data_IF_755452324206
#
_entry.id   IF_755452324206
#
_cell.length_a   1.000
_cell.length_b   1.000
_cell.length_c   1.000
_cell.angle_alpha   90.00
_cell.angle_beta   90.00
_cell.angle_gamma   90.00
#
_symmetry.space_group_name_H-M   'P 1'
#
loop_
_entity.id
_entity.type
_entity.pdbx_description
1 polymer ?
#
# COMPACT_ATOMS: atom_id res chain seq x y z
N UNK A 1 -5.12 -25.00 5.34
CA UNK A 1 -6.09 -25.02 6.13
C UNK A 1 -7.08 -25.08 5.65
N UNK A 2 -8.14 -26.45 5.78
CA UNK A 2 -9.38 -26.73 5.02
C UNK A 2 -10.34 -25.80 5.44
N UNK A 3 -11.09 -25.44 5.05
CA UNK A 3 -11.59 -23.85 4.78
C UNK A 3 -13.02 -24.77 5.55
N UNK A 4 -13.34 -25.90 5.20
CA UNK A 4 -14.19 -26.82 6.05
C UNK A 4 -14.08 -26.85 7.81
N UNK A 5 -13.56 -26.72 7.87
CA UNK A 5 -13.23 -26.19 9.82
C UNK A 5 -13.74 -25.16 10.06
N UNK A 6 -14.08 -24.01 8.97
CA UNK A 6 -14.57 -22.85 9.13
C UNK A 6 -16.03 -22.82 8.63
N UNK A 7 -17.43 -23.87 9.76
CA UNK A 7 -18.47 -24.09 8.79
C UNK A 7 -19.09 -22.82 8.70
N UNK A 8 -21.28 -23.09 8.19
CA UNK A 8 -21.59 -21.94 8.27
C UNK A 8 -21.35 -20.69 9.05
N UNK A 9 -20.93 -20.83 10.63
CA UNK A 9 -20.83 -19.79 11.61
C UNK A 9 -19.86 -18.48 11.45
N UNK A 10 -18.77 -18.95 10.05
CA UNK A 10 -17.98 -18.34 9.66
C UNK A 10 -18.26 -17.51 8.60
N UNK A 11 -19.30 -18.10 7.71
CA UNK A 11 -19.95 -17.20 7.02
C UNK A 11 -20.66 -15.82 7.50
N UNK A 12 -21.47 -16.10 8.24
CA UNK A 12 -22.58 -15.56 9.00
C UNK A 12 -21.61 -14.22 10.05
N UNK A 13 -20.36 -14.60 10.51
CA UNK A 13 -19.65 -13.96 10.82
C UNK A 13 -18.89 -12.51 9.84
N UNK A 14 -18.58 -13.23 8.79
CA UNK A 14 -18.11 -12.45 7.47
C UNK A 14 -19.36 -11.22 6.99
N UNK A 15 -20.47 -12.41 7.15
CA UNK A 15 -21.36 -11.37 6.51
C UNK A 15 -22.07 -10.35 7.65
N UNK A 16 -21.69 -10.44 8.98
CA UNK A 16 -21.96 -8.99 10.04
C UNK A 16 -20.74 -7.97 10.06
N UNK A 17 -19.74 -8.54 9.55
CA UNK A 17 -18.42 -7.21 9.62
C UNK A 17 -18.54 -6.39 8.53
N UNK A 18 -18.72 -7.20 7.31
CA UNK A 18 -19.21 -6.54 5.65
C UNK A 18 -20.50 -5.31 5.98
N UNK A 19 -21.56 -5.71 6.66
CA UNK A 19 -22.94 -4.74 7.30
C UNK A 19 -22.30 -3.64 8.30
N UNK A 20 -21.32 -3.74 8.52
CA UNK A 20 -20.61 -2.47 9.68
C UNK A 20 -21.06 -0.94 8.57
N UNK A 21 -21.31 0.05 9.09
CA UNK A 21 -21.18 1.27 8.31
C UNK A 21 -20.19 1.93 9.11
N UNK A 22 -19.30 1.36 10.08
CA UNK A 22 -18.44 1.90 10.76
C UNK A 22 -17.02 0.98 10.93
N UNK A 23 -16.38 1.14 12.18
CA UNK A 23 -14.68 0.59 12.45
C UNK A 23 -15.39 -1.16 13.24
N UNK A 24 -13.89 -1.53 12.90
CA UNK A 24 -13.90 -2.48 13.83
C UNK A 24 -13.04 -2.13 14.89
N UNK A 25 -13.81 -2.06 16.12
CA UNK A 25 -12.91 -1.96 17.18
C UNK A 25 -12.50 -3.28 17.78
N UNK A 26 -11.22 -4.02 18.29
CA UNK A 26 -10.78 -4.86 18.73
C UNK A 26 -10.49 -4.60 20.27
N UNK A 27 -10.67 -5.99 20.48
CA UNK A 27 -10.20 -5.46 22.22
C UNK A 27 -9.68 -7.15 22.94
N UNK A 28 -8.96 -6.58 24.05
CA UNK A 28 -8.16 -8.27 24.82
C UNK A 28 -7.68 -7.45 26.06
N UNK A 29 -6.67 -8.41 26.89
CA UNK A 29 -6.10 -8.05 27.50
C UNK A 29 -4.84 -8.94 27.60
N UNK A 30 -3.67 -8.52 27.75
CA UNK A 30 -2.32 -9.44 28.11
C UNK A 30 -1.84 -9.61 26.68
N UNK A 31 -1.69 -11.09 26.61
CA UNK A 31 -1.97 -12.19 25.69
C UNK A 31 -2.42 -11.94 24.01
N UNK A 32 -3.97 -11.88 24.86
CA UNK A 32 -4.95 -11.87 23.76
C UNK A 32 -5.18 -10.55 23.06
N UNK A 33 -5.04 -9.32 24.01
CA UNK A 33 -4.38 -7.81 23.34
C UNK A 33 -3.47 -7.61 22.64
N UNK A 34 -2.51 -8.19 22.49
CA UNK A 34 -1.10 -8.27 22.21
C UNK A 34 -2.03 -8.96 20.54
N UNK A 35 -2.40 -10.33 20.71
CA UNK A 35 -3.35 -10.94 19.43
C UNK A 35 -4.19 -10.07 18.65
N UNK A 36 -5.42 -9.57 19.48
CA UNK A 36 -6.25 -7.98 19.47
C UNK A 36 -5.66 -7.10 18.31
N UNK A 37 -4.34 -6.30 19.14
CA UNK A 37 -3.98 -5.68 18.16
C UNK A 37 -3.04 -5.95 16.77
N UNK A 38 -2.51 -7.24 16.90
CA UNK A 38 -2.06 -7.63 15.40
C UNK A 38 -2.93 -8.02 14.59
N UNK A 39 -4.02 -8.31 14.60
CA UNK A 39 -5.47 -8.75 14.10
C UNK A 39 -5.95 -7.36 13.24
N UNK A 40 -6.02 -6.43 14.13
CA UNK A 40 -6.62 -5.37 14.24
C UNK A 40 -5.39 -4.47 12.57
N UNK A 41 -4.17 -4.36 13.14
CA UNK A 41 -3.57 -3.82 12.24
C UNK A 41 -3.56 -4.55 10.59
N UNK A 42 -3.80 -6.37 10.86
CA UNK A 42 -3.46 -6.76 9.85
C UNK A 42 -5.51 -6.47 9.09
N UNK A 43 -6.34 -6.35 9.85
CA UNK A 43 -7.66 -5.96 9.10
C UNK A 43 -7.59 -4.67 8.24
N UNK A 44 -7.02 -3.42 8.79
CA UNK A 44 -6.62 -2.11 8.34
C UNK A 44 -5.94 -2.14 7.55
N UNK A 45 -4.94 -3.13 7.47
CA UNK A 45 -4.22 -2.89 5.96
C UNK A 45 -4.62 -3.90 5.05
N UNK A 46 -5.95 -4.55 5.12
CA UNK A 46 -6.27 -5.35 3.98
C UNK A 46 -7.44 -4.84 3.64
N UNK A 47 -7.99 -3.85 3.95
CA UNK A 47 -8.92 -2.85 3.34
C UNK A 47 -10.51 -2.90 4.74
N UNK A 48 -10.47 -3.35 5.93
CA UNK A 48 -11.15 -3.40 7.02
C UNK A 48 -10.92 -2.29 8.21
N UNK A 49 -11.34 -0.76 8.37
CA UNK A 49 -11.00 -0.04 9.11
C UNK A 49 -11.28 -0.64 10.36
N UNK A 50 -10.32 -1.16 10.93
CA UNK A 50 -10.37 -1.15 12.50
C UNK A 50 -9.02 -0.46 13.47
N UNK A 51 -9.34 -0.76 14.53
CA UNK A 51 -7.93 -0.16 15.64
C UNK A 51 -8.37 -1.44 16.79
N UNK A 52 -7.32 -0.87 17.65
CA UNK A 52 -7.18 -1.82 19.02
C UNK A 52 -7.54 -0.59 19.76
N UNK A 53 -8.43 -1.43 21.26
CA UNK A 53 -8.39 -0.25 22.03
C UNK A 53 -8.20 -1.50 23.52
N UNK A 54 -7.37 -0.71 24.14
CA UNK A 54 -7.04 -1.72 26.12
C UNK A 54 -8.66 -1.35 26.78
N UNK A 55 -8.94 -2.40 27.22
CA UNK A 55 -10.22 -2.58 28.04
C UNK A 55 -9.89 -2.00 29.18
N UNK A 56 -8.65 -1.52 29.94
CA UNK A 56 -8.43 -1.15 30.97
C UNK A 56 -8.42 0.44 30.38
N UNK A 57 -7.88 0.96 29.55
CA UNK A 57 -8.20 2.32 29.22
C UNK A 57 -9.72 2.58 29.07
N UNK A 58 -10.36 1.73 28.26
CA UNK A 58 -11.65 1.97 27.90
C UNK A 58 -12.35 2.44 28.66
N UNK A 59 -12.20 1.65 29.97
CA UNK A 59 -12.97 1.50 31.81
C UNK A 59 -12.86 3.22 32.02
N UNK A 60 -11.27 3.90 31.53
CA UNK A 60 -10.94 5.33 31.94
C UNK A 60 -11.54 6.73 30.74
N UNK A 61 -12.12 6.07 29.92
CA UNK A 61 -13.25 6.87 28.55
C UNK A 61 -12.71 6.78 27.58
N UNK A 62 -11.69 5.65 26.89
CA UNK A 62 -11.61 5.39 25.71
C UNK A 62 -12.96 4.81 24.80
N UNK A 63 -14.15 4.25 25.99
CA UNK A 63 -15.72 3.92 25.37
C UNK A 63 -15.75 5.34 24.35
N UNK A 64 -15.70 6.28 24.85
CA UNK A 64 -15.73 7.78 23.90
C UNK A 64 -15.27 7.29 22.08
N UNK A 65 -14.43 6.52 22.21
CA UNK A 65 -14.12 6.49 20.25
C UNK A 65 -14.74 5.29 20.13
N UNK A 66 -15.74 4.76 21.00
CA UNK A 66 -16.83 3.59 19.62
C UNK A 66 -18.49 4.62 19.41
N UNK A 67 -18.78 4.48 18.14
CA UNK A 67 -19.72 4.59 17.81
C UNK A 67 -21.25 3.49 17.66
N UNK A 68 -22.07 3.86 17.66
CA UNK A 68 -23.53 2.94 17.06
C UNK A 68 -22.84 1.74 16.05
N UNK A 69 -22.56 2.28 15.23
CA UNK A 69 -22.36 2.05 13.99
C UNK A 69 -21.04 1.16 13.74
N UNK A 70 -20.07 0.69 14.97
CA UNK A 70 -19.26 0.04 14.84
C UNK A 70 -19.12 -1.35 15.35
N UNK A 71 -18.31 -2.07 14.83
CA UNK A 71 -18.80 -3.16 15.02
C UNK A 71 -17.27 -3.36 16.82
N UNK A 72 -17.76 -3.99 17.40
CA UNK A 72 -16.45 -4.59 18.48
C UNK A 72 -16.24 -6.14 18.14
N UNK A 73 -14.69 -6.46 18.13
CA UNK A 73 -14.38 -7.88 18.45
C UNK A 73 -13.59 -8.05 19.68
N UNK A 74 -13.73 -8.85 20.31
CA UNK A 74 -13.66 -9.10 21.77
C UNK A 74 -12.37 -10.42 21.90
N UNK A 75 -11.62 -10.78 22.04
CA UNK A 75 -10.53 -11.83 22.12
C UNK A 75 -10.54 -12.06 23.78
N UNK A 76 -10.32 -13.23 24.39
CA UNK A 76 -10.42 -13.52 25.86
C UNK A 76 -10.54 -15.11 25.90
N UNK A 77 -9.30 -15.88 25.84
CA UNK A 77 -9.34 -17.35 26.39
C UNK A 77 -10.37 -17.86 27.43
N UNK A 78 -10.54 -17.21 28.64
CA UNK A 78 -11.39 -17.66 29.64
C UNK A 78 -12.58 -17.00 28.97
N UNK A 79 -12.88 -16.08 28.02
CA UNK A 79 -13.97 -15.15 27.98
C UNK A 79 -14.54 -14.54 29.44
N UNK A 80 -14.20 -14.10 30.42
CA UNK A 80 -13.98 -13.86 31.53
C UNK A 80 -13.06 -12.75 32.13
N UNK A 81 -12.38 -12.31 31.48
CA UNK A 81 -11.69 -11.56 31.55
C UNK A 81 -11.77 -10.20 32.57
N UNK A 82 -11.77 -10.09 33.87
CA UNK A 82 -12.26 -8.74 34.53
C UNK A 82 -12.48 -7.62 33.84
N UNK A 83 -11.50 -6.71 33.43
CA UNK A 83 -11.22 -5.50 32.57
C UNK A 83 -12.17 -5.59 31.30
N UNK A 84 -12.49 -6.87 30.76
CA UNK A 84 -13.70 -6.51 29.57
C UNK A 84 -14.71 -7.00 30.32
N UNK A 85 -15.38 -7.51 31.38
CA UNK A 85 -16.46 -7.97 32.14
C UNK A 85 -16.52 -6.74 32.27
N UNK A 86 -16.23 -5.96 33.30
CA UNK A 86 -16.28 -4.60 33.60
C UNK A 86 -16.70 -3.87 33.17
N UNK A 87 -16.38 -3.20 31.62
CA UNK A 87 -16.89 -2.12 30.77
C UNK A 87 -18.16 -3.01 29.34
N UNK A 88 -18.40 -4.65 29.84
CA UNK A 88 -19.45 -5.31 28.49
C UNK A 88 -20.95 -4.05 28.77
N UNK A 89 -21.10 -3.88 29.50
CA UNK A 89 -22.14 -2.91 30.08
C UNK A 89 -22.36 -1.83 29.34
N UNK A 90 -21.45 -1.31 29.33
CA UNK A 90 -21.22 -0.22 28.25
C UNK A 90 -21.35 -0.03 27.34
N UNK A 91 -19.94 -1.17 26.82
CA UNK A 91 -20.00 -1.42 24.94
C UNK A 91 -21.47 -1.99 24.75
N UNK A 92 -22.33 -2.48 24.88
CA UNK A 92 -23.70 -3.14 24.74
C UNK A 92 -24.77 -2.18 24.58
N UNK A 93 -24.30 -0.66 25.12
CA UNK A 93 -25.31 0.22 25.38
C UNK A 93 -24.84 1.26 24.16
N UNK A 94 -23.27 1.50 23.64
CA UNK A 94 -22.70 1.76 22.27
C UNK A 94 -22.90 1.35 21.05
N UNK A 95 -23.19 -0.28 21.24
CA UNK A 95 -23.70 -1.21 19.94
C UNK A 95 -24.18 -2.39 20.41
N UNK A 96 -24.76 -2.71 19.02
CA UNK A 96 -25.46 -3.97 19.13
C UNK A 96 -24.24 -5.11 18.82
N UNK A 97 -23.15 -4.77 17.81
CA UNK A 97 -22.71 -5.54 16.52
C UNK A 97 -21.23 -6.16 17.82
N UNK A 98 -21.68 -6.95 18.97
CA UNK A 98 -20.36 -7.75 19.77
C UNK A 98 -20.30 -9.01 19.60
N UNK A 99 -19.18 -8.92 19.04
CA UNK A 99 -18.55 -10.34 18.39
C UNK A 99 -17.39 -11.05 19.34
N UNK A 100 -17.17 -12.13 19.72
CA UNK A 100 -16.28 -12.65 20.83
C UNK A 100 -15.96 -14.10 20.26
N UNK A 101 -14.36 -13.86 20.19
CA UNK A 101 -13.28 -15.49 20.40
C UNK A 101 -13.16 -15.34 21.54
N UNK A 102 -13.66 -16.53 21.97
CA UNK A 102 -13.41 -17.25 23.48
C UNK A 102 -12.97 -18.90 23.39
N UNK A 103 -11.88 -18.94 24.48
CA UNK A 103 -11.86 -20.82 24.67
C UNK A 103 -13.32 -21.36 25.69
N UNK A 104 -14.31 -20.57 25.62
CA UNK A 104 -15.62 -20.49 26.38
C UNK A 104 -17.03 -20.20 26.35
N UNK A 105 -17.62 -21.11 25.15
CA UNK A 105 -19.01 -20.64 25.13
C UNK A 105 -19.54 -19.99 25.94
N UNK A 106 -19.79 -20.82 27.10
CA UNK A 106 -20.64 -20.36 28.15
C UNK A 106 -20.30 -19.28 29.20
N UNK A 107 -18.88 -18.80 28.86
CA UNK A 107 -18.41 -17.10 29.39
C UNK A 107 -19.06 -16.38 29.29
N UNK A 108 -19.05 -14.93 29.98
CA UNK A 108 -20.07 -13.78 29.63
C UNK A 108 -20.39 -13.05 28.63
N UNK A 109 -18.85 -12.88 28.06
CA UNK A 109 -18.67 -12.60 26.69
C UNK A 109 -18.96 -12.84 25.83
N UNK A 110 -18.85 -14.37 25.84
CA UNK A 110 -19.78 -15.33 25.04
C UNK A 110 -21.39 -14.78 24.84
N UNK A 111 -21.98 -15.06 26.07
CA UNK A 111 -23.20 -15.30 25.52
C UNK A 111 -23.78 -13.78 25.27
N UNK A 112 -22.92 -12.22 26.04
CA UNK A 112 -23.31 -11.17 25.38
C UNK A 112 -22.98 -10.93 24.18
N UNK A 113 -22.21 -11.54 23.23
CA UNK A 113 -21.95 -11.51 21.78
C UNK A 113 -22.97 -11.67 20.70
N UNK A 114 -23.28 -11.12 19.92
CA UNK A 114 -24.16 -11.05 18.81
C UNK A 114 -23.65 -12.59 17.39
N UNK A 115 -21.96 -12.42 18.30
CA UNK A 115 -21.95 -14.08 16.94
C UNK A 115 -20.33 -14.18 18.00
N UNK A 116 -19.94 -15.18 18.52
CA UNK A 116 -19.39 -16.05 19.21
C UNK A 116 -18.37 -16.82 18.37
N UNK A 117 -17.12 -17.26 18.68
CA UNK A 117 -16.41 -17.90 18.45
C UNK A 117 -15.88 -18.60 18.87
N UNK A 118 -15.51 -20.50 19.04
CA UNK A 118 -15.16 -21.15 19.99
C UNK A 118 -13.95 -20.88 19.51
N UNK A 119 -12.79 -20.75 20.06
CA UNK A 119 -11.48 -21.32 20.35
C UNK A 119 -10.91 -21.68 21.46
N UNK A 120 -11.25 -22.97 21.70
CA UNK A 120 -10.82 -23.66 22.76
C UNK A 120 -9.77 -24.83 22.24
N UNK A 121 -9.22 -25.03 23.27
CA UNK A 121 -7.46 -25.65 23.46
C UNK A 121 -7.86 -26.50 24.19
N UNK A 122 -7.62 -27.77 24.31
CA UNK A 122 -7.49 -28.94 25.21
C UNK A 122 -6.22 -28.57 26.16
N UNK A 123 -4.85 -27.88 25.47
CA UNK A 123 -4.04 -27.73 26.48
C UNK A 123 -3.06 -26.80 25.96
N UNK A 124 -2.60 -26.00 26.70
CA UNK A 124 -1.15 -25.12 26.45
C UNK A 124 -0.03 -25.77 25.90
N UNK A 125 1.12 -25.31 24.84
CA UNK A 125 2.33 -25.66 24.67
C UNK A 125 3.31 -25.76 25.66
N UNK A 126 2.81 -24.67 26.53
CA UNK A 126 3.89 -24.65 27.50
C UNK A 126 3.99 -25.94 28.50
N UNK A 127 4.79 -26.60 29.11
CA UNK A 127 5.09 -27.75 29.72
C UNK A 127 4.51 -27.84 31.11
N UNK A 128 4.39 -26.27 31.61
CA UNK A 128 3.48 -26.56 32.88
C UNK A 128 2.10 -25.86 32.21
N UNK A 129 1.62 -26.15 31.73
CA UNK A 129 0.06 -25.71 30.95
C UNK A 129 -0.52 -23.99 31.13
N UNK A 130 0.54 -23.00 31.53
CA UNK A 130 0.44 -21.58 32.25
C UNK A 130 0.80 -20.87 31.14
N UNK A 131 1.14 -20.86 30.43
CA UNK A 131 2.24 -19.57 29.40
C UNK A 131 1.02 -19.91 28.16
N UNK A 132 0.04 -18.86 28.01
CA UNK A 132 -0.77 -18.55 26.80
C UNK A 132 0.26 -19.13 25.21
N UNK A 133 0.17 -20.01 24.68
CA UNK A 133 0.81 -20.20 23.74
C UNK A 133 -0.20 -21.03 22.36
N UNK A 134 -0.78 -22.25 22.54
CA UNK A 134 -2.10 -22.70 21.93
C UNK A 134 -2.75 -21.98 21.36
N UNK A 135 -3.52 -21.85 22.71
CA UNK A 135 -4.94 -20.67 22.86
C UNK A 135 -4.81 -19.23 22.19
N UNK A 136 -3.35 -18.50 22.12
CA UNK A 136 -3.03 -17.06 21.08
C UNK A 136 -2.70 -17.42 19.91
N UNK A 137 -1.94 -18.57 19.45
CA UNK A 137 -1.68 -18.96 17.69
C UNK A 137 -3.24 -19.16 17.42
N UNK A 138 -4.16 -20.15 18.22
CA UNK A 138 -5.30 -20.30 17.19
C UNK A 138 -5.90 -19.13 17.33
N UNK A 139 -6.31 -17.86 18.33
CA UNK A 139 -6.76 -17.42 18.21
C UNK A 139 -6.35 -16.35 17.12
N UNK A 140 -5.17 -16.15 17.13
CA UNK A 140 -4.10 -15.14 15.95
C UNK A 140 -4.56 -16.12 14.58
N UNK A 141 -4.93 -17.28 14.35
CA UNK A 141 -5.05 -18.08 12.75
C UNK A 141 -6.75 -18.00 12.43
N UNK A 142 -7.56 -17.98 13.67
CA UNK A 142 -8.79 -17.18 13.12
C UNK A 142 -9.02 -15.58 12.87
N UNK A 143 -8.24 -15.02 13.63
CA UNK A 143 -8.56 -13.64 13.58
C UNK A 143 -7.74 -13.44 11.71
N UNK A 144 -6.57 -13.88 11.59
CA UNK A 144 -6.31 -14.06 10.24
C UNK A 144 -7.15 -14.47 9.04
N UNK A 145 -7.53 -15.42 9.29
CA UNK A 145 -8.72 -16.14 8.75
C UNK A 145 -9.67 -15.63 8.28
N UNK A 146 -10.39 -14.44 9.19
CA UNK A 146 -11.34 -13.55 8.94
C UNK A 146 -11.15 -12.48 8.52
N UNK A 147 -9.57 -12.01 8.33
CA UNK A 147 -9.29 -11.09 7.52
C UNK A 147 -8.84 -10.61 5.99
N UNK A 148 -8.47 -12.39 5.85
CA UNK A 148 -8.59 -12.88 4.56
C UNK A 148 -9.90 -13.03 3.95
N UNK A 149 -10.62 -13.49 4.64
CA UNK A 149 -12.03 -13.81 4.10
C UNK A 149 -12.54 -12.35 4.11
N UNK A 150 -12.71 -11.48 4.59
CA UNK A 150 -13.27 -10.11 4.71
C UNK A 150 -12.60 -9.28 3.14
N UNK A 151 -11.38 -9.58 2.32
CA UNK A 151 -10.18 -8.88 1.62
C UNK A 151 -11.28 -9.39 0.44
N UNK A 152 -11.30 -10.66 0.61
CA UNK A 152 -11.50 -11.84 -0.84
C UNK A 152 -13.10 -10.94 -0.74
N UNK A 153 -14.36 -10.94 0.14
CA UNK A 153 -15.48 -10.62 -0.14
C UNK A 153 -15.46 -9.03 -0.58
N UNK A 154 -14.53 -8.42 0.03
CA UNK A 154 -14.76 -6.89 -0.39
C UNK A 154 -14.48 -6.65 -1.48
N UNK A 155 -13.70 -7.91 -2.43
CA UNK A 155 -12.73 -7.87 -3.19
C UNK A 155 -11.26 -6.87 -3.34
N UNK A 156 -10.80 -6.86 -2.19
CA UNK A 156 -9.22 -5.56 -1.69
C UNK A 156 -8.48 -5.75 -2.81
N UNK A 157 -7.91 -4.77 -3.86
CA UNK A 157 -7.09 -5.09 -4.78
C UNK A 157 -5.25 -4.89 -4.28
N UNK A 158 -4.47 -5.24 -4.89
CA UNK A 158 -3.10 -4.91 -4.73
C UNK A 158 -2.76 -3.94 -5.04
N UNK A 159 -3.29 -2.78 -5.74
CA UNK A 159 -3.61 -1.53 -5.63
C UNK A 159 -4.06 -0.64 -4.21
N UNK A 160 -5.11 -0.99 -3.66
CA UNK A 160 -5.55 -0.82 -2.84
C UNK A 160 -4.70 -1.06 -1.39
N UNK A 161 -3.92 -2.23 -1.55
CA UNK A 161 -2.89 -2.73 -0.47
C UNK A 161 -1.66 -1.92 -0.73
N UNK A 162 -1.46 -1.45 -1.97
CA UNK A 162 -0.03 0.21 -1.58
C UNK A 162 -0.34 1.07 -1.60
N UNK A 163 -1.49 1.48 -1.74
CA UNK A 163 -2.24 2.50 -0.80
C UNK A 163 -1.92 3.02 0.68
N UNK A 164 -2.64 1.85 1.10
CA UNK A 164 -2.18 1.25 2.27
C UNK A 164 -0.94 1.47 3.11
N UNK A 165 0.56 1.31 2.36
CA UNK A 165 1.72 0.83 2.13
C UNK A 165 2.41 1.69 1.27
N UNK A 166 2.36 3.03 1.86
CA UNK A 166 3.59 3.87 0.90
C UNK A 166 4.61 4.13 1.32
N UNK A 167 4.97 3.85 1.78
CA UNK A 167 6.65 3.23 2.34
C UNK A 167 7.28 1.97 2.19
N UNK A 168 6.42 1.10 1.96
CA UNK A 168 6.45 -0.95 2.15
C UNK A 168 7.11 -1.06 0.65
N UNK A 169 8.26 -2.01 0.58
CA UNK A 169 8.71 -2.60 -0.84
C UNK A 169 7.71 -2.80 -1.61
N UNK A 170 6.49 -3.21 -1.04
CA UNK A 170 5.36 -3.81 -2.17
C UNK A 170 4.42 -2.40 -2.35
N UNK A 171 4.41 -1.14 -1.76
CA UNK A 171 3.86 -0.10 -2.43
C UNK A 171 4.20 -0.01 -3.54
N UNK A 172 6.10 0.06 -3.24
CA UNK A 172 6.76 0.74 -4.45
C UNK A 172 6.42 -0.09 -5.82
N UNK A 173 6.05 -0.98 -5.89
CA UNK A 173 5.87 -2.64 -6.92
C UNK A 173 5.03 -1.74 -7.80
N UNK A 174 3.85 -0.63 -7.82
CA UNK A 174 2.75 -0.11 -8.00
C UNK A 174 3.07 1.07 -8.26
N UNK A 175 4.15 1.47 -8.62
CA UNK A 175 3.99 2.64 -8.85
C UNK A 175 3.95 2.95 -10.21
N UNK A 176 3.28 3.72 -11.03
CA UNK A 176 3.10 3.87 -12.25
C UNK A 176 4.30 4.78 -12.84
N UNK A 177 4.51 4.94 -13.89
CA UNK A 177 5.15 5.77 -14.94
C UNK A 177 4.94 7.16 -14.40
N UNK A 178 3.82 7.53 -13.98
CA UNK A 178 3.23 8.69 -14.36
C UNK A 178 3.79 9.62 -12.76
N UNK A 179 3.59 8.82 -11.83
CA UNK A 179 3.58 8.70 -10.41
C UNK A 179 5.24 9.42 -10.27
N UNK A 180 6.62 9.06 -11.22
CA UNK A 180 7.76 9.33 -10.68
C UNK A 180 8.10 9.80 -11.88
N UNK A 181 7.90 10.40 -13.13
CA UNK A 181 7.84 11.27 -14.00
C UNK A 181 8.06 12.55 -13.68
N UNK A 182 9.24 13.49 -14.26
CA UNK A 182 9.21 14.85 -14.59
C UNK A 182 7.93 15.40 -15.72
N UNK A 183 7.12 16.23 -14.77
CA UNK A 183 6.14 16.96 -15.90
C UNK A 183 6.77 17.56 -16.80
N UNK A 184 5.95 17.27 -18.40
CA UNK A 184 6.50 18.50 -19.49
C UNK A 184 6.37 20.04 -19.20
N UNK A 185 6.22 20.21 -18.35
CA UNK A 185 5.98 21.59 -17.75
C UNK A 185 7.01 22.20 -17.22
N UNK A 186 7.36 21.62 -16.68
CA UNK A 186 8.94 21.39 -15.61
C UNK A 186 10.07 21.09 -16.82
N UNK A 187 10.24 20.22 -18.11
CA UNK A 187 11.08 20.12 -19.01
C UNK A 187 11.72 21.28 -20.11
N UNK A 188 12.63 21.07 -20.18
CA UNK A 188 13.05 22.35 -21.20
C UNK A 188 13.18 21.60 -22.42
N UNK A 189 12.16 22.76 -23.58
CA UNK A 189 11.76 22.22 -24.39
C UNK A 189 12.49 23.23 -25.58
N UNK A 190 13.62 22.49 -27.12
CA UNK A 190 14.09 23.72 -27.49
C UNK A 190 13.29 23.32 -29.04
N UNK A 191 13.95 24.17 -30.27
CA UNK A 191 13.75 23.98 -31.85
C UNK A 191 14.67 23.52 -32.01
N UNK A 192 14.00 21.82 -33.39
CA UNK A 192 15.16 21.65 -33.78
C UNK A 192 16.21 22.08 -34.51
N UNK A 193 16.07 23.19 -35.24
CA UNK A 193 16.88 24.31 -35.27
C UNK A 193 18.02 25.19 -34.59
N UNK A 194 17.58 25.18 -33.06
CA UNK A 194 18.26 25.43 -31.96
C UNK A 194 19.52 25.07 -32.05
N UNK A 195 20.79 26.32 -32.12
CA UNK A 195 22.08 25.44 -31.56
C UNK A 195 22.84 24.61 -30.90
N UNK A 196 23.63 23.68 -30.72
CA UNK A 196 24.12 22.76 -30.13
C UNK A 196 24.60 24.16 -28.99
N UNK A 197 25.17 24.75 -28.50
CA UNK A 197 25.59 25.95 -27.49
C UNK A 197 24.49 26.29 -26.69
N UNK A 198 23.61 26.85 -27.78
CA UNK A 198 22.32 26.84 -26.91
C UNK A 198 21.48 25.78 -26.10
N UNK A 199 20.98 24.81 -26.84
CA UNK A 199 21.00 23.42 -26.07
C UNK A 199 21.75 23.38 -24.44
N UNK A 200 23.13 23.43 -24.65
CA UNK A 200 23.80 23.33 -23.56
C UNK A 200 23.46 23.94 -22.58
N UNK A 201 22.76 25.35 -22.75
CA UNK A 201 23.29 26.22 -21.90
C UNK A 201 21.79 26.21 -21.19
N UNK A 202 20.54 25.59 -22.05
CA UNK A 202 19.22 25.30 -21.63
C UNK A 202 19.08 24.14 -20.71
N UNK A 203 19.81 22.92 -20.98
CA UNK A 203 20.48 21.65 -20.25
C UNK A 203 20.69 22.22 -19.23
N UNK A 204 21.79 23.03 -18.84
CA UNK A 204 22.67 23.48 -17.75
C UNK A 204 21.61 24.27 -16.63
N UNK A 205 20.79 25.34 -17.07
CA UNK A 205 19.80 25.71 -16.41
C UNK A 205 18.56 24.94 -15.80
N UNK A 206 18.67 24.50 -16.45
CA UNK A 206 17.34 23.44 -15.75
C UNK A 206 17.98 21.79 -14.92
N UNK A 207 19.40 21.66 -15.10
CA UNK A 207 19.79 20.56 -14.53
C UNK A 207 19.37 19.41 -14.47
N UNK A 208 18.91 18.61 -15.67
CA UNK A 208 18.73 17.57 -16.14
C UNK A 208 18.90 16.80 -16.70
N UNK A 209 20.23 17.39 -17.36
CA UNK A 209 21.15 16.32 -18.37
C UNK A 209 20.48 15.68 -19.79
N UNK A 210 19.45 16.91 -20.12
CA UNK A 210 18.62 16.15 -21.53
C UNK A 210 17.41 17.94 -21.90
N UNK A 211 17.45 18.14 -22.85
CA UNK A 211 16.42 19.09 -23.24
C UNK A 211 15.65 18.07 -24.53
N UNK A 212 14.31 17.76 -24.52
CA UNK A 212 12.63 17.41 -25.21
C UNK A 212 12.89 18.46 -26.91
N UNK A 213 12.79 18.35 -28.13
CA UNK A 213 13.01 18.65 -29.16
C UNK A 213 11.80 18.70 -29.99
N UNK A 214 11.15 19.82 -30.14
CA UNK A 214 10.03 20.06 -31.06
C UNK A 214 10.19 19.93 -32.26
N UNK A 215 9.22 19.61 -33.55
CA UNK A 215 9.80 19.95 -34.91
C UNK A 215 9.02 21.24 -35.41
N UNK A 216 9.08 21.42 -36.43
CA UNK A 216 7.97 22.76 -37.06
C UNK A 216 6.46 22.41 -36.94
N UNK A 217 6.07 21.14 -36.72
CA UNK A 217 4.45 21.16 -36.02
C UNK A 217 4.50 20.89 -34.73
N UNK A 218 5.13 21.61 -34.04
CA UNK A 218 5.09 21.81 -32.32
C UNK A 218 4.92 20.40 -31.92
N UNK A 219 5.63 19.67 -32.49
CA UNK A 219 5.30 18.11 -31.75
C UNK A 219 6.35 17.23 -31.52
N UNK A 220 6.95 17.04 -30.11
CA UNK A 220 7.85 16.78 -29.82
C UNK A 220 8.59 15.13 -30.18
N UNK A 221 9.64 15.43 -31.11
CA UNK A 221 9.61 14.23 -32.12
C UNK A 221 11.32 13.73 -32.00
N UNK A 222 12.52 14.41 -30.61
CA UNK A 222 13.43 13.92 -30.63
C UNK A 222 13.89 14.65 -28.94
N UNK A 223 14.89 14.03 -28.57
CA UNK A 223 15.18 14.37 -27.14
C UNK A 223 16.92 14.31 -27.56
N UNK A 224 17.62 15.43 -26.82
CA UNK A 224 18.92 15.91 -27.10
C UNK A 224 19.53 15.71 -25.60
N UNK A 225 20.64 14.91 -24.99
CA UNK A 225 21.32 14.67 -24.25
C UNK A 225 22.43 14.86 -24.14
N UNK A 226 23.31 14.77 -23.19
CA UNK A 226 24.35 14.96 -22.30
C UNK A 226 25.77 13.61 -23.21
N UNK A 227 24.55 12.78 -23.41
CA UNK A 227 25.19 11.79 -24.21
C UNK A 227 25.44 11.94 -25.30
N UNK A 228 24.57 12.27 -26.22
CA UNK A 228 24.47 13.00 -27.43
C UNK A 228 25.53 14.32 -27.46
N UNK A 229 25.68 14.86 -26.66
CA UNK A 229 26.59 15.99 -26.51
C UNK A 229 28.17 15.39 -26.32
N UNK A 230 28.09 14.75 -25.46
CA UNK A 230 29.56 13.69 -25.87
C UNK A 230 30.34 13.02 -27.64
N UNK A 231 29.06 12.32 -27.66
CA UNK A 231 29.18 11.77 -29.02
C UNK A 231 29.11 12.50 -30.16
N UNK A 232 28.99 14.16 -30.39
CA UNK A 232 29.17 15.03 -30.45
C UNK A 232 30.68 15.41 -31.29
N UNK A 233 31.15 15.84 -29.87
CA UNK A 233 32.43 16.07 -29.30
C UNK A 233 33.64 15.06 -29.59
N UNK A 234 33.20 13.63 -29.93
CA UNK A 234 34.36 13.39 -30.16
C UNK A 234 34.54 12.81 -31.73
N UNK A 235 33.54 13.18 -32.67
CA UNK A 235 33.81 13.85 -34.00
C UNK A 235 34.42 15.09 -34.49
N UNK A 236 35.05 15.73 -33.61
CA UNK A 236 35.99 16.41 -33.58
C UNK A 236 35.94 17.70 -34.00
N UNK A 237 34.13 18.05 -34.41
CA UNK A 237 33.10 19.47 -35.60
C UNK A 237 33.53 20.29 -34.67
N UNK A 238 33.22 21.30 -35.36
CA UNK A 238 33.23 22.72 -34.72
C UNK A 238 31.60 22.53 -34.30
N UNK A 239 31.16 22.62 -32.87
CA UNK A 239 29.47 22.49 -32.09
C UNK A 239 29.48 24.21 -32.83
N UNK A 240 29.83 25.16 -32.89
CA UNK A 240 29.51 26.81 -32.09
C UNK A 240 28.28 26.86 -33.18
N UNK A 241 28.33 26.59 -34.82
CA UNK A 241 27.46 26.63 -35.46
C UNK A 241 26.99 25.65 -35.59
N UNK A 242 26.29 24.49 -35.59
CA UNK A 242 25.61 23.02 -35.67
C UNK A 242 24.58 22.90 -34.22
N UNK A 243 23.82 22.89 -35.46
CA UNK A 243 22.36 22.92 -35.49
C UNK A 243 22.14 21.41 -34.22
N UNK A 244 21.42 20.93 -33.44
CA UNK A 244 21.46 20.08 -32.68
C UNK A 244 20.37 18.69 -33.40
N UNK A 245 19.37 19.49 -34.64
CA UNK A 245 18.76 18.41 -35.42
C UNK A 245 19.78 17.37 -36.41
N UNK A 246 20.90 17.30 -36.31
CA UNK A 246 21.72 16.67 -37.33
C UNK A 246 22.24 15.41 -35.64
N UNK A 247 22.27 16.10 -34.12
CA UNK A 247 23.17 15.20 -33.59
C UNK A 247 21.85 14.39 -32.72
N UNK A 248 20.91 15.20 -32.39
CA UNK A 248 19.62 14.86 -31.51
C UNK A 248 19.04 13.34 -31.66
N UNK A 249 18.41 12.47 -30.71
CA UNK A 249 17.79 11.12 -30.74
C UNK A 249 16.44 11.30 -31.39
N UNK A 250 16.06 11.18 -32.15
CA UNK A 250 14.95 11.08 -33.15
C UNK A 250 13.67 9.72 -32.38
N UNK A 251 15.16 8.17 -32.29
CA UNK A 251 14.54 7.38 -31.98
C UNK A 251 14.13 7.05 -30.61
N UNK A 252 13.98 7.91 -30.01
CA UNK A 252 14.11 7.90 -28.37
C UNK A 252 12.74 6.53 -27.74
N UNK A 253 13.67 5.85 -26.51
CA UNK A 253 12.75 4.88 -25.78
C UNK A 253 11.92 5.83 -25.33
N UNK A 254 10.36 5.22 -24.94
CA UNK A 254 9.29 5.70 -24.04
C UNK A 254 8.81 4.41 -23.04
N UNK A 255 7.69 4.66 -22.52
CA UNK A 255 7.15 4.14 -21.68
C UNK A 255 5.43 5.02 -21.62
N UNK A 256 4.79 3.69 -22.01
CA UNK A 256 2.74 4.26 -21.27
C UNK A 256 3.16 5.01 -20.12
N UNK A 257 2.22 6.04 -19.57
CA UNK A 257 2.78 6.66 -18.32
C UNK A 257 1.69 5.80 -17.14
N UNK A 258 1.01 4.66 -17.58
CA UNK A 258 0.30 3.70 -17.05
C UNK A 258 0.67 2.19 -16.73
N UNK A 259 1.88 2.31 -17.29
CA UNK A 259 2.95 1.08 -17.09
C UNK A 259 3.72 1.63 -15.65
N UNK A 260 4.05 0.22 -14.96
CA UNK A 260 4.55 0.05 -14.07
C UNK A 260 5.91 0.70 -14.37
N UNK A 261 6.55 1.68 -13.05
CA UNK A 261 7.65 2.19 -13.05
C UNK A 261 8.98 1.20 -13.01
N UNK A 262 8.81 -0.02 -12.69
CA UNK A 262 10.19 -0.93 -12.72
C UNK A 262 10.36 -1.60 -13.96
N UNK A 263 8.74 -1.98 -14.78
CA UNK A 263 9.43 -1.62 -16.20
C UNK A 263 9.88 -0.46 -17.19
N UNK A 264 9.65 0.93 -16.55
CA UNK A 264 10.83 1.70 -16.93
C UNK A 264 12.10 1.45 -16.69
N UNK A 265 12.31 1.14 -15.47
CA UNK A 265 14.06 0.94 -15.12
C UNK A 265 14.57 -0.22 -16.01
N UNK A 266 13.50 -1.76 -16.26
CA UNK A 266 14.18 -2.53 -17.31
C UNK A 266 14.72 -1.72 -18.82
N UNK A 267 13.64 -1.29 -18.88
CA UNK A 267 13.93 -0.54 -20.65
C UNK A 267 14.79 0.31 -20.62
N UNK A 268 15.46 1.23 -19.66
CA UNK A 268 16.63 1.86 -19.48
C UNK A 268 18.04 1.21 -18.89
N UNK A 269 17.84 0.21 -18.26
CA UNK A 269 19.18 -0.72 -17.82
C UNK A 269 19.30 -1.53 -19.06
N UNK A 270 18.42 -2.29 -19.77
CA UNK A 270 18.43 -3.12 -21.18
C UNK A 270 19.41 -2.30 -22.47
N UNK A 271 18.69 -0.76 -22.37
CA UNK A 271 18.86 0.24 -23.60
C UNK A 271 20.38 1.02 -23.34
N UNK A 272 20.69 1.24 -22.05
CA UNK A 272 21.85 1.79 -21.19
C UNK A 272 21.35 3.07 -20.79
N UNK A 273 20.69 3.48 -20.89
CA UNK A 273 20.11 4.87 -20.89
C UNK A 273 19.72 5.28 -19.60
N UNK A 274 19.45 7.13 -19.35
CA UNK A 274 19.70 7.33 -18.10
C UNK A 274 17.79 7.94 -18.38
N UNK A 275 17.54 8.37 -19.09
CA UNK A 275 16.36 9.01 -19.51
C UNK A 275 15.25 8.66 -20.12
N UNK A 276 14.01 8.27 -19.83
CA UNK A 276 13.34 7.70 -20.51
C UNK A 276 11.66 8.01 -20.81
N UNK A 277 11.48 8.61 -22.05
CA UNK A 277 10.49 9.43 -22.30
C UNK A 277 8.67 8.77 -21.75
N UNK A 278 8.36 9.49 -21.33
CA UNK A 278 6.74 8.86 -20.89
C UNK A 278 5.66 9.33 -21.77
N UNK A 279 4.35 8.57 -22.12
CA UNK A 279 3.50 9.01 -23.22
C UNK A 279 2.29 8.57 -23.03
N UNK A 280 1.07 9.51 -23.17
CA UNK A 280 -0.06 8.85 -23.06
C UNK A 280 -0.33 9.31 -24.63
N UNK A 281 -0.86 7.53 -24.98
CA UNK A 281 -1.18 7.71 -26.29
C UNK A 281 -0.12 8.12 -27.24
N UNK A 282 0.02 8.77 -27.81
CA UNK A 282 0.80 9.56 -28.79
C UNK A 282 1.65 10.28 -28.42
N UNK A 283 1.18 11.41 -27.37
CA UNK A 283 1.42 12.51 -26.70
C UNK A 283 2.67 11.97 -25.77
N UNK A 284 3.50 12.74 -26.00
CA UNK A 284 4.59 13.24 -24.58
C UNK A 284 4.13 14.03 -23.53
N UNK A 285 4.17 13.40 -22.65
CA UNK A 285 3.65 14.11 -21.54
C UNK A 285 4.89 14.42 -19.97
N UNK A 286 5.69 13.74 -20.32
CA UNK A 286 7.08 13.99 -18.74
C UNK A 286 8.07 12.82 -19.60
N UNK A 287 9.31 12.76 -18.63
CA UNK A 287 10.48 11.81 -18.53
C UNK A 287 11.15 11.65 -17.10
N UNK A 288 10.99 10.14 -17.07
CA UNK A 288 11.38 9.57 -15.87
C UNK A 288 12.83 9.54 -16.56
N UNK A 289 14.02 9.49 -15.19
CA UNK A 289 15.65 9.92 -14.96
C UNK A 289 15.86 8.66 -14.09
N UNK A 290 16.64 8.04 -14.46
CA UNK A 290 17.29 6.86 -12.98
C UNK A 290 17.34 7.22 -11.64
N UNK A 291 17.52 8.77 -11.82
CA UNK A 291 17.83 9.43 -10.35
C UNK A 291 16.15 9.38 -9.27
N UNK A 292 15.13 9.19 -10.46
CA UNK A 292 14.16 9.39 -10.11
C UNK A 292 13.51 7.85 -9.31
N UNK A 293 13.67 7.09 -9.94
CA UNK A 293 13.66 5.58 -9.81
C UNK A 293 14.51 5.00 -8.67
N UNK A 294 15.64 5.28 -8.57
CA UNK A 294 16.46 4.97 -7.46
C UNK A 294 15.92 5.90 -6.30
N UNK A 295 15.76 6.98 -5.88
CA UNK A 295 15.63 7.91 -5.07
C UNK A 295 14.00 6.84 -4.61
N UNK A 296 12.81 6.43 -5.34
CA UNK A 296 11.55 6.28 -5.10
C UNK A 296 12.23 4.86 -4.47
N UNK A 297 13.37 3.95 -4.41
CA UNK A 297 13.74 2.84 -4.21
C UNK A 297 13.16 1.56 -5.23
N UNK A 298 12.43 1.92 -6.20
CA UNK A 298 12.22 0.68 -7.53
C UNK A 298 13.03 -0.15 -7.89
N UNK A 299 12.95 -1.38 -6.92
CA UNK A 299 14.25 -2.42 -7.28
C UNK A 299 13.47 -3.49 -7.89
#
# INVERSE_FOLDING_TARGET
IRLSLVGSEMCIRDSHIKKLKGKLVLMGVGKSGHIAAKISSTLSSTGTPSFFINPSEASHGDLGAISKNDGILIISNSGETDEVVLILSGLIKKTKNILSITGNEESSIAKKSLVHLEAKVDKEACPNNLAPTTSTSFMLMLGDAISIALLKNNRFSPKEFAENHPGGKLGKRFLLAKDLMIDIKEIPIVKENTSILEAIKVITQFGLGFCLVKNSKQSINAIFTDGDLRRTLNKKIDIRNLSISKEMTKSFKSIEHNKNAYLAREIMSKNKIYSLVVKKQKKVIGVIRMHELNESRVF
#
